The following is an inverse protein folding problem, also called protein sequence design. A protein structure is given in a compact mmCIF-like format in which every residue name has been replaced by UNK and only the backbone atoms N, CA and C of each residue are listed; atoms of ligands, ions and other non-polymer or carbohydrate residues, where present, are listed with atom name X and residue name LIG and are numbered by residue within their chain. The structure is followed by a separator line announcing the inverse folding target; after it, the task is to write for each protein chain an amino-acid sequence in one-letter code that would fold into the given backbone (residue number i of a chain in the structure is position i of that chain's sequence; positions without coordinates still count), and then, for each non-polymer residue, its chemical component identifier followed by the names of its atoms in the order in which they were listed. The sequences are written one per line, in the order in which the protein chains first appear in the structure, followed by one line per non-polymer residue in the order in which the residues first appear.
data_IF_954264638175
#
_entry.id   IF_954264638175
#
_cell.length_a   1.000
_cell.length_b   1.000
_cell.length_c   1.000
_cell.angle_alpha   90.00
_cell.angle_beta   90.00
_cell.angle_gamma   90.00
#
_symmetry.space_group_name_H-M   'P 1'
#
loop_
_entity.id
_entity.type
_entity.pdbx_description
1 polymer ?
#
# COMPACT_ATOMS: atom_id res chain seq x y z
N UNK A 1 6.37 -21.32 -5.71
CA UNK A 1 6.41 -19.89 -5.63
C UNK A 1 6.42 -19.30 -4.28
N UNK A 2 7.50 -18.81 -3.21
CA UNK A 2 7.00 -18.39 -2.01
C UNK A 2 6.49 -16.87 -2.09
N UNK A 3 6.01 -16.94 -0.57
CA UNK A 3 4.99 -15.15 -0.74
C UNK A 3 5.68 -14.15 -0.86
N UNK A 4 7.43 -14.36 -0.13
CA UNK A 4 8.18 -13.23 -0.40
C UNK A 4 8.44 -13.04 -2.01
N UNK A 5 8.81 -13.44 -3.03
CA UNK A 5 8.73 -14.03 -4.58
C UNK A 5 7.67 -12.91 -4.32
N UNK A 6 6.69 -13.03 -4.61
CA UNK A 6 5.04 -12.30 -5.15
C UNK A 6 4.99 -11.06 -4.69
N UNK A 7 5.17 -10.64 -3.38
CA UNK A 7 5.16 -9.24 -3.11
C UNK A 7 6.32 -8.52 -3.55
N UNK A 8 7.72 -8.74 -3.85
CA UNK A 8 8.53 -8.05 -4.43
C UNK A 8 8.51 -8.21 -5.83
N UNK A 9 7.59 -9.01 -6.61
CA UNK A 9 7.67 -8.74 -7.48
C UNK A 9 6.16 -7.95 -8.09
N UNK A 10 5.02 -7.40 -7.58
CA UNK A 10 4.35 -6.84 -7.16
C UNK A 10 4.78 -5.23 -6.69
N UNK A 11 5.47 -4.98 -6.07
CA UNK A 11 6.56 -3.97 -5.80
C UNK A 11 7.53 -3.19 -6.69
N UNK A 12 8.10 -4.38 -7.19
CA UNK A 12 9.10 -4.09 -7.94
C UNK A 12 8.20 -3.42 -9.61
N UNK A 13 6.96 -4.23 -9.57
CA UNK A 13 6.52 -3.55 -11.30
C UNK A 13 5.44 -1.94 -10.68
N UNK A 14 5.10 -2.12 -9.15
CA UNK A 14 4.23 -1.06 -9.21
C UNK A 14 5.61 0.28 -8.65
N UNK A 15 6.55 0.19 -8.07
CA UNK A 15 7.48 1.23 -8.16
C UNK A 15 7.98 2.38 -8.94
N UNK A 16 8.27 2.46 -9.98
CA UNK A 16 8.48 2.83 -11.01
C UNK A 16 7.41 4.07 -11.58
N UNK A 17 6.12 3.62 -11.09
CA UNK A 17 4.84 4.45 -11.77
C UNK A 17 4.65 4.90 -10.36
N UNK A 18 4.46 4.78 -8.84
CA UNK A 18 4.41 5.25 -7.74
C UNK A 18 5.59 6.37 -7.41
N UNK A 19 6.97 6.15 -7.75
CA UNK A 19 7.99 7.19 -7.62
C UNK A 19 7.47 8.50 -8.96
N UNK A 20 7.21 7.92 -9.92
CA UNK A 20 6.72 8.88 -10.55
C UNK A 20 5.58 9.95 -10.24
N UNK A 21 4.51 9.42 -9.72
CA UNK A 21 3.22 9.82 -9.11
C UNK A 21 3.68 10.98 -7.95
N UNK A 22 4.69 10.67 -7.10
CA UNK A 22 4.93 10.84 -6.01
C UNK A 22 5.95 12.49 -6.60
N UNK A 23 6.75 12.31 -7.77
CA UNK A 23 7.61 13.53 -8.01
C UNK A 23 6.87 14.44 -9.00
N UNK A 24 5.26 13.88 -9.67
CA UNK A 24 4.73 15.25 -10.07
C UNK A 24 3.45 15.92 -9.10
N UNK A 25 3.49 15.04 -7.90
CA UNK A 25 2.58 15.93 -6.58
C UNK A 25 2.95 17.43 -6.39
N UNK A 26 1.99 18.18 -6.17
CA UNK A 26 1.70 19.23 -5.94
C UNK A 26 1.90 20.24 -4.86
N UNK A 27 1.03 19.26 -3.96
CA UNK A 27 0.60 19.09 -2.74
C UNK A 27 0.15 17.85 -1.93
N UNK A 28 0.59 18.03 -0.50
CA UNK A 28 -0.05 17.26 0.44
C UNK A 28 -1.05 16.15 0.27
N UNK A 29 -2.10 16.68 -0.29
CA UNK A 29 -3.25 15.86 -1.14
C UNK A 29 -2.89 14.86 -2.26
N UNK A 30 -1.51 15.36 -3.24
CA UNK A 30 -1.28 14.27 -4.45
C UNK A 30 -0.56 13.32 -3.65
N UNK A 31 -0.12 13.35 -2.39
CA UNK A 31 0.69 12.08 -2.09
C UNK A 31 -0.12 11.65 -1.47
N UNK A 32 -1.15 11.95 -0.70
CA UNK A 32 -1.72 10.46 0.30
C UNK A 32 -2.86 10.42 -0.89
N UNK A 33 -2.94 10.87 -1.76
CA UNK A 33 -3.87 9.71 -2.81
C UNK A 33 -2.85 9.29 -3.83
N UNK A 34 -1.88 9.22 -4.04
CA UNK A 34 -1.09 8.52 -4.75
C UNK A 34 -0.11 7.09 -3.73
N UNK A 35 -0.55 7.14 -2.33
CA UNK A 35 0.01 6.51 -1.60
C UNK A 35 -1.13 5.18 -1.63
N UNK A 36 -2.07 5.99 -1.18
CA UNK A 36 -3.79 4.79 -1.14
C UNK A 36 -4.10 4.27 -2.76
N UNK A 37 -3.44 4.72 -3.88
CA UNK A 37 -3.72 4.38 -5.14
C UNK A 37 -2.80 2.81 -4.87
N UNK A 38 -1.35 3.52 -5.09
CA UNK A 38 -0.33 2.91 -5.06
C UNK A 38 -0.78 1.32 -4.11
N UNK A 39 -1.11 1.50 -2.88
CA UNK A 39 -1.53 0.00 -2.26
C UNK A 39 -2.43 -0.40 -2.18
N UNK A 40 -3.38 0.51 -3.17
CA UNK A 40 -5.19 0.26 -3.26
C UNK A 40 -4.72 -1.49 -4.59
N UNK A 41 -3.62 -0.70 -5.68
CA UNK A 41 -2.87 -1.27 -6.76
C UNK A 41 -2.23 -3.17 -6.19
N UNK A 42 -1.69 -2.86 -5.19
CA UNK A 42 -0.84 -4.05 -4.22
C UNK A 42 -2.14 -4.94 -3.78
N UNK A 43 -2.61 -4.27 -3.08
CA UNK A 43 -3.58 -5.40 -2.61
C UNK A 43 -4.29 -6.12 -3.45
N UNK A 44 -5.02 -5.19 -4.61
CA UNK A 44 -5.92 -6.26 -5.71
C UNK A 44 -4.75 -7.25 -5.93
N UNK A 45 -3.52 -6.69 -6.41
CA UNK A 45 -2.47 -8.20 -6.62
C UNK A 45 -2.42 -8.82 -5.52
N UNK A 46 -2.52 -8.71 -4.17
CA UNK A 46 -2.90 -9.78 -3.12
C UNK A 46 -3.47 -10.96 -3.34
N UNK A 47 -4.82 -9.85 -3.45
CA UNK A 47 -6.36 -11.00 -3.19
C UNK A 47 -6.70 -11.07 -4.40
N UNK A 48 -6.32 -10.97 -5.93
CA UNK A 48 -6.37 -11.30 -7.20
C UNK A 48 -6.87 -12.80 -7.18
N UNK A 49 -6.09 -14.03 -6.22
CA UNK A 49 -7.28 -15.36 -6.66
C UNK A 49 -7.91 -15.36 -5.85
N UNK A 50 -8.92 -14.08 -4.87
CA UNK A 50 -9.34 -14.56 -4.22
C UNK A 50 -11.54 -14.81 -5.01
N UNK A 51 -11.64 -16.29 -4.31
CA UNK A 51 -13.27 -16.55 -4.97
C UNK A 51 -13.94 -15.74 -4.51
N UNK A 52 -14.87 -14.61 -5.43
CA UNK A 52 -16.43 -14.13 -4.39
C UNK A 52 -15.67 -12.46 -4.80
N UNK A 53 -15.02 -11.93 -4.23
CA UNK A 53 -14.38 -10.66 -4.52
C UNK A 53 -14.02 -10.03 -3.39
N UNK A 54 -13.52 -9.30 -2.88
CA UNK A 54 -13.35 -8.26 -1.89
C UNK A 54 -12.89 -6.75 -2.31
N UNK A 55 -14.32 -5.75 -1.98
CA UNK A 55 -14.28 -4.38 -2.78
C UNK A 55 -13.20 -3.68 -1.86
N UNK A 56 -12.22 -3.26 -2.22
CA UNK A 56 -11.18 -2.24 -1.18
C UNK A 56 -11.63 -0.57 -2.07
N UNK A 57 -11.60 0.10 -0.86
CA UNK A 57 -12.23 1.54 -1.25
C UNK A 57 -10.98 2.06 -0.83
N UNK A 58 -10.24 3.39 -1.16
CA UNK A 58 -9.75 4.52 -1.19
C UNK A 58 -10.03 4.66 0.05
N UNK A 59 -10.88 4.87 0.60
CA UNK A 59 -11.02 5.42 1.59
C UNK A 59 -10.65 4.35 3.21
N UNK A 60 -10.31 3.20 2.77
CA UNK A 60 -9.86 2.17 3.96
C UNK A 60 -8.56 2.22 3.60
N UNK A 61 -7.53 3.47 2.76
CA UNK A 61 -6.58 3.14 3.16
C UNK A 61 -5.46 4.50 3.90
N UNK A 62 -4.32 4.92 4.46
CA UNK A 62 -4.03 5.78 4.81
C UNK A 62 -2.80 5.75 5.10
N UNK A 63 -1.96 7.01 4.80
CA UNK A 63 -0.79 7.59 4.78
C UNK A 63 -1.25 8.33 5.91
N UNK A 64 -0.27 7.38 7.22
CA UNK A 64 -0.12 7.62 8.45
C UNK A 64 1.15 7.85 9.31
N UNK A 65 1.96 9.17 9.43
CA UNK A 65 3.03 8.70 9.97
C UNK A 65 3.43 8.36 11.16
N UNK A 66 2.15 8.82 12.18
CA UNK A 66 2.15 8.53 13.39
C UNK A 66 2.17 6.92 13.59
N UNK A 67 1.70 5.88 13.03
CA UNK A 67 1.69 4.49 13.04
C UNK A 67 2.84 3.82 12.83
N UNK A 68 3.03 2.98 13.52
CA UNK A 68 4.01 2.08 13.66
C UNK A 68 5.17 1.60 12.40
N UNK A 69 3.91 1.87 10.99
CA UNK A 69 4.55 1.62 9.66
C UNK A 69 4.09 2.71 8.85
N UNK A 70 3.95 4.20 9.06
CA UNK A 70 3.38 4.83 8.53
C UNK A 70 2.43 5.03 7.61
N UNK A 71 1.66 3.89 8.06
CA UNK A 71 0.09 3.93 7.50
C UNK A 71 -0.85 3.29 8.11
N UNK A 72 -1.95 3.05 8.10
CA UNK A 72 -3.31 2.71 8.23
C UNK A 72 -4.47 1.91 7.22
N UNK A 73 -4.58 0.90 7.57
CA UNK A 73 -6.00 -0.02 7.16
C UNK A 73 -7.32 0.48 8.11
N UNK A 74 -8.40 0.59 7.24
CA UNK A 74 -9.74 0.41 7.80
C UNK A 74 -9.47 -0.92 8.40
N UNK A 75 -10.39 -0.84 9.66
CA UNK A 75 -10.74 -2.54 9.96
C UNK A 75 -11.28 -3.31 9.65
N UNK A 76 -11.99 -2.75 8.74
CA UNK A 76 -12.75 -3.96 8.16
C UNK A 76 -11.86 -4.52 6.72
N UNK A 77 -10.87 -3.49 6.04
CA UNK A 77 -10.24 -4.14 5.41
C UNK A 77 -9.11 -5.11 6.12
N UNK A 78 -8.29 -4.65 7.22
CA UNK A 78 -7.48 -5.27 7.94
C UNK A 78 -7.94 -6.31 8.00
N UNK A 79 -9.27 -6.83 8.83
CA UNK A 79 -9.96 -8.45 9.08
C UNK A 79 -10.31 -9.08 8.36
N UNK A 80 -10.02 -8.60 6.68
CA UNK A 80 -10.77 -9.59 5.73
C UNK A 80 -9.91 -10.45 5.60
N UNK A 81 -9.95 -12.10 6.07
CA UNK A 81 -8.93 -13.09 6.54
C UNK A 81 -8.02 -13.22 4.99
N UNK A 82 -7.79 -13.55 4.10
CA UNK A 82 -6.74 -13.39 2.70
C UNK A 82 -5.96 -12.33 3.64
N UNK A 83 -6.20 -11.41 3.83
CA UNK A 83 -5.34 -10.10 3.63
C UNK A 83 -4.87 -10.04 5.52
N UNK A 84 -5.97 -10.04 6.10
CA UNK A 84 -5.09 -10.49 7.72
C UNK A 84 -4.07 -11.47 7.41
N UNK A 85 -3.92 -12.48 6.97
CA UNK A 85 -3.10 -13.50 6.51
C UNK A 85 -1.87 -13.04 6.11
N UNK A 86 -1.71 -12.34 5.01
CA UNK A 86 -0.78 -11.40 4.34
C UNK A 86 -0.29 -10.78 5.27
N UNK A 87 -1.22 -9.59 6.41
CA UNK A 87 -0.18 -8.47 7.32
C UNK A 87 0.23 -9.10 8.25
N UNK A 88 -0.09 -10.82 8.69
CA UNK A 88 0.27 -11.41 9.69
C UNK A 88 2.07 -11.55 9.52
N UNK A 89 2.07 -11.86 8.54
CA UNK A 89 3.45 -12.00 7.70
C UNK A 89 4.58 -11.01 7.87
N UNK A 90 5.56 -11.13 7.40
CA UNK A 90 6.76 -9.59 7.74
C UNK A 90 6.99 -8.74 6.45
N UNK A 91 6.11 -9.67 4.96
CA UNK A 91 6.38 -9.26 3.80
C UNK A 91 5.91 -8.09 3.30
N UNK A 92 4.38 -8.27 3.31
CA UNK A 92 3.14 -7.16 3.23
C UNK A 92 3.40 -6.03 3.93
N UNK A 93 3.28 -6.11 5.06
CA UNK A 93 4.04 -5.21 5.90
C UNK A 93 5.44 -3.86 5.92
N UNK A 94 6.69 -5.11 5.22
CA UNK A 94 7.28 -3.78 4.93
C UNK A 94 6.94 -3.62 3.29
N UNK A 95 6.38 -3.62 2.51
CA UNK A 95 6.33 -2.90 1.42
C UNK A 95 5.45 -1.93 1.53
N UNK A 96 4.44 -1.55 2.62
CA UNK A 96 3.57 -0.90 2.89
C UNK A 96 4.48 0.18 3.36
N UNK A 97 5.77 -0.18 4.32
CA UNK A 97 6.30 0.67 4.91
C UNK A 97 6.97 1.09 4.08
N UNK A 98 7.91 0.94 3.21
CA UNK A 98 8.85 1.34 1.85
C UNK A 98 7.62 2.26 1.34
N UNK A 99 6.61 2.03 0.68
CA UNK A 99 5.52 2.86 0.04
C UNK A 99 5.35 3.83 1.02
N UNK A 100 4.84 4.14 2.24
CA UNK A 100 4.55 5.32 3.04
C UNK A 100 5.84 6.15 3.31
N UNK A 101 6.94 5.28 3.49
CA UNK A 101 8.58 5.99 3.96
C UNK A 101 8.76 6.92 2.60
N UNK A 102 8.34 6.80 1.67
CA UNK A 102 8.81 7.19 0.16
C UNK A 102 7.65 7.99 0.83
N UNK A 103 6.16 8.22 0.39
CA UNK A 103 5.17 9.24 0.75
C UNK A 103 5.65 10.70 1.61
N UNK A 104 5.65 10.09 2.70
CA UNK A 104 6.04 10.88 3.53
C UNK A 104 7.30 11.62 3.81
N UNK A 105 8.37 11.01 2.81
CA UNK A 105 9.73 11.84 2.50
C UNK A 105 9.06 13.02 1.38
N UNK A 106 8.30 12.68 0.88
CA UNK A 106 7.58 13.78 0.02
C UNK A 106 6.66 14.69 0.55
N UNK A 107 5.37 13.85 1.41
CA UNK A 107 5.06 14.96 1.75
C UNK A 107 5.83 16.23 2.80
N UNK A 108 6.94 15.70 3.39
CA UNK A 108 7.94 16.64 4.01
C UNK A 108 8.63 17.58 3.59
N UNK A 109 8.42 17.65 2.19
CA UNK A 109 8.88 18.51 1.08
C UNK A 109 8.02 19.65 0.64
N UNK A 110 7.13 19.65 0.93
CA UNK A 110 6.13 20.83 0.93
C UNK A 110 6.02 21.25 2.56
#
# INVERSE_FOLDING_TARGET
MSAQNAFESLETALWPTFAAALNTSRHGADVEKYFAYAVLELLHGVLAGEIGGFAIFYEDIRLDPAAPGGWSLALRLASHPPLAAALAGPELPAVLTRLSQAAAARLAAF
#
